data_IF_830058772957
#
_entry.id   IF_830058772957
#
_cell.length_a   1.000
_cell.length_b   1.000
_cell.length_c   1.000
_cell.angle_alpha   90.00
_cell.angle_beta   90.00
_cell.angle_gamma   90.00
#
_symmetry.space_group_name_H-M   'P 1'
#
loop_
_entity.id
_entity.type
_entity.pdbx_description
1 polymer ?
#
# COMPACT_ATOMS: atom_id res chain seq x y z
N UNK A 1 4.41 12.14 13.38
CA UNK A 1 5.75 12.39 12.51
C UNK A 1 5.00 13.67 11.61
N UNK A 2 3.58 14.08 11.60
CA UNK A 2 2.65 15.11 11.10
C UNK A 2 3.10 16.36 12.20
N UNK A 3 3.60 16.79 13.60
CA UNK A 3 3.91 17.33 14.06
C UNK A 3 5.74 18.16 13.83
N UNK A 4 6.37 17.33 13.44
CA UNK A 4 7.76 17.44 13.29
C UNK A 4 7.76 18.33 11.51
N UNK A 5 6.53 17.72 10.88
CA UNK A 5 6.28 18.64 9.64
C UNK A 5 5.86 20.09 9.77
N UNK A 6 5.04 20.10 10.36
CA UNK A 6 4.14 21.72 11.10
C UNK A 6 5.28 22.27 11.57
N UNK A 7 6.27 21.81 12.62
CA UNK A 7 7.38 22.22 13.59
C UNK A 7 8.43 22.94 12.19
N UNK A 8 8.86 22.15 11.46
CA UNK A 8 9.75 22.95 9.99
C UNK A 8 8.69 23.72 9.24
N UNK A 9 7.81 23.89 8.89
CA UNK A 9 7.12 24.54 8.43
C UNK A 9 6.70 25.89 9.05
N UNK A 10 6.13 25.68 10.09
CA UNK A 10 6.36 26.95 11.16
C UNK A 10 7.96 27.41 11.34
N UNK A 11 8.73 27.01 11.86
CA UNK A 11 10.08 27.54 11.60
C UNK A 11 10.93 28.05 10.50
N UNK A 12 10.61 28.03 9.18
CA UNK A 12 10.65 28.49 8.12
C UNK A 12 9.76 29.65 7.98
N UNK A 13 8.58 29.82 8.33
CA UNK A 13 7.92 30.82 8.38
C UNK A 13 8.26 31.99 9.54
N UNK A 14 8.15 31.57 10.74
CA UNK A 14 8.81 32.55 11.64
C UNK A 14 10.01 32.60 11.62
N UNK A 15 11.33 32.06 10.64
CA UNK A 15 12.58 32.78 10.50
C UNK A 15 12.55 33.52 8.99
N UNK A 16 10.92 33.56 8.19
CA UNK A 16 10.67 34.28 7.49
C UNK A 16 10.40 35.95 7.65
N UNK A 17 9.36 35.20 9.01
CA UNK A 17 8.80 36.78 9.71
C UNK A 17 9.90 37.05 10.31
N UNK A 18 10.77 36.74 11.04
CA UNK A 18 11.98 37.36 11.84
C UNK A 18 12.65 38.19 11.01
N UNK A 19 13.06 37.77 9.74
CA UNK A 19 14.10 38.77 8.85
C UNK A 19 12.77 40.52 8.39
N UNK A 20 11.72 39.50 7.83
CA UNK A 20 10.83 40.78 7.70
C UNK A 20 11.01 41.72 8.73
N UNK A 21 10.52 41.22 9.69
CA UNK A 21 10.11 42.26 11.01
C UNK A 21 11.81 42.74 11.70
N UNK A 22 12.73 42.39 11.06
CA UNK A 22 14.70 42.79 11.71
C UNK A 22 14.67 44.33 11.24
N UNK A 23 14.22 44.95 9.94
CA UNK A 23 14.79 45.75 9.23
C UNK A 23 14.22 47.00 9.80
N UNK A 24 13.25 47.08 10.43
CA UNK A 24 12.35 48.56 10.63
C UNK A 24 11.92 47.98 12.25
N UNK A 25 12.30 48.21 13.56
CA UNK A 25 12.00 48.66 14.66
C UNK A 25 12.48 49.67 15.34
N UNK A 26 12.97 50.59 15.20
CA UNK A 26 12.63 52.09 15.64
C UNK A 26 11.64 53.17 15.50
N UNK A 27 10.93 52.77 14.67
CA UNK A 27 9.53 53.78 14.49
C UNK A 27 8.20 53.04 13.97
N UNK A 28 7.64 52.45 14.59
CA UNK A 28 6.40 51.62 13.97
C UNK A 28 5.02 52.15 13.40
N UNK A 29 4.99 52.66 12.75
CA UNK A 29 3.35 53.45 11.92
C UNK A 29 2.49 52.32 11.29
N UNK A 30 1.95 52.41 10.72
CA UNK A 30 0.77 50.94 10.44
C UNK A 30 1.37 50.42 9.34
N UNK A 31 1.85 48.60 9.48
CA UNK A 31 2.39 48.03 8.40
C UNK A 31 1.93 48.21 7.38
N UNK A 32 2.74 48.26 6.22
CA UNK A 32 2.44 48.71 4.82
C UNK A 32 3.06 47.25 4.65
N UNK A 33 2.51 46.30 3.88
CA UNK A 33 2.52 44.89 3.45
C UNK A 33 3.78 45.50 2.17
N UNK A 34 4.89 45.27 3.04
CA UNK A 34 6.19 45.34 1.98
C UNK A 34 6.10 44.21 1.08
N UNK A 35 6.35 44.79 -0.23
CA UNK A 35 6.37 43.72 -1.54
C UNK A 35 7.75 42.58 -1.13
N UNK A 36 7.44 41.36 -0.94
CA UNK A 36 9.15 40.99 -0.94
C UNK A 36 10.14 41.22 -1.98
N UNK A 37 11.58 41.31 -1.28
CA UNK A 37 12.52 41.68 -1.84
C UNK A 37 13.09 40.22 -2.55
N UNK A 38 13.53 40.48 -3.67
CA UNK A 38 13.67 39.35 -4.91
C UNK A 38 15.01 38.36 -3.90
N UNK A 39 15.72 38.98 -3.34
CA UNK A 39 16.67 37.90 -2.56
C UNK A 39 16.07 36.83 -1.27
N UNK A 40 15.20 37.55 -0.88
CA UNK A 40 14.18 36.60 0.21
C UNK A 40 12.95 35.62 -0.57
N UNK A 41 12.71 35.87 -1.46
CA UNK A 41 12.06 35.03 -2.98
C UNK A 41 13.11 34.10 -3.04
N UNK A 42 14.02 34.48 -4.03
CA UNK A 42 15.24 33.34 -4.23
C UNK A 42 15.63 32.78 -2.75
N UNK A 43 15.96 32.90 -1.88
CA UNK A 43 16.08 32.03 -0.50
C UNK A 43 14.86 31.52 0.12
N UNK A 44 13.85 31.60 0.39
CA UNK A 44 12.81 30.53 0.03
C UNK A 44 12.48 29.41 -0.56
N UNK A 45 12.67 30.03 -2.09
CA UNK A 45 12.19 29.63 -3.27
C UNK A 45 13.45 27.85 -3.07
N UNK A 46 14.88 28.20 -2.30
CA UNK A 46 16.08 27.49 -2.35
C UNK A 46 15.76 26.90 -1.39
N UNK A 47 15.40 26.86 -0.25
CA UNK A 47 15.10 26.08 0.71
C UNK A 47 13.86 24.99 0.28
N UNK A 48 12.82 25.79 -0.34
CA UNK A 48 11.51 24.79 -0.94
C UNK A 48 12.17 24.03 -1.58
N UNK A 49 12.90 24.20 -2.40
CA UNK A 49 13.44 23.31 -3.53
C UNK A 49 14.15 22.46 -3.18
N UNK A 50 15.12 22.17 -1.90
CA UNK A 50 16.01 21.60 -1.61
C UNK A 50 15.28 20.59 -0.04
N UNK A 51 14.17 21.04 0.11
CA UNK A 51 13.61 20.67 1.19
C UNK A 51 12.60 19.21 0.36
N UNK A 52 12.01 19.90 -0.76
CA UNK A 52 11.31 19.15 -1.89
C UNK A 52 12.29 17.99 -2.72
N UNK A 53 13.54 18.01 -2.51
CA UNK A 53 14.53 16.84 -2.93
C UNK A 53 14.32 16.21 -1.81
N UNK A 54 14.73 16.30 -0.54
CA UNK A 54 14.85 15.76 0.45
C UNK A 54 13.99 14.94 0.69
N UNK A 55 12.44 15.38 0.26
CA UNK A 55 11.19 14.70 0.87
C UNK A 55 10.45 13.99 -0.34
N UNK A 56 11.36 13.86 -1.64
CA UNK A 56 10.78 13.17 -3.02
C UNK A 56 9.95 11.73 -2.60
N UNK A 57 9.11 11.62 -2.55
CA UNK A 57 8.38 10.57 -2.53
C UNK A 57 9.24 8.88 -3.48
N UNK A 58 9.70 9.16 -4.70
CA UNK A 58 10.08 8.55 -5.39
C UNK A 58 11.62 8.50 -5.09
N UNK A 59 12.12 9.25 -4.83
CA UNK A 59 13.29 9.17 -3.74
C UNK A 59 13.13 8.05 -2.26
N UNK A 60 12.51 8.36 -1.97
CA UNK A 60 11.92 7.79 -0.19
C UNK A 60 11.62 6.12 -1.02
N UNK A 61 11.05 6.11 -2.00
CA UNK A 61 10.59 4.76 -2.09
C UNK A 61 11.71 4.10 -2.46
N UNK A 62 12.40 4.54 -3.58
CA UNK A 62 13.69 3.75 -4.10
C UNK A 62 14.89 3.72 -3.18
N UNK A 63 15.01 4.21 -1.97
CA UNK A 63 15.64 3.98 -0.95
C UNK A 63 15.28 2.46 0.00
N UNK A 64 13.95 2.63 0.08
CA UNK A 64 13.42 2.05 0.91
C UNK A 64 13.41 0.58 0.17
N UNK A 65 13.25 0.54 -1.34
CA UNK A 65 12.78 -0.91 -2.05
C UNK A 65 14.59 -1.14 -1.97
N UNK A 66 15.55 -0.60 -2.52
CA UNK A 66 16.83 -0.93 -1.83
C UNK A 66 17.36 -1.61 -0.34
N UNK A 67 16.89 -1.25 0.60
CA UNK A 67 16.64 -1.74 1.99
C UNK A 67 16.01 -3.34 1.97
N UNK A 68 14.66 -2.80 1.12
CA UNK A 68 14.06 -4.43 1.47
C UNK A 68 15.17 -5.47 0.12
N UNK A 69 15.59 -5.16 -0.57
CA UNK A 69 16.52 -5.77 -1.71
C UNK A 69 17.17 -6.91 -0.58
N UNK A 70 18.31 -5.82 -0.01
CA UNK A 70 19.31 -5.88 0.41
C UNK A 70 19.01 -6.87 1.66
N UNK A 71 17.92 -6.53 2.22
CA UNK A 71 17.41 -7.73 3.45
C UNK A 71 17.36 -9.12 3.09
N UNK A 72 16.74 -8.96 1.60
CA UNK A 72 16.00 -10.13 1.35
C UNK A 72 17.31 -11.30 0.55
N UNK A 73 18.48 -10.33 0.17
CA UNK A 73 19.64 -10.75 -0.42
C UNK A 73 20.51 -11.48 0.64
N UNK A 74 20.45 -10.99 1.76
CA UNK A 74 20.75 -11.71 3.00
C UNK A 74 19.54 -12.29 3.62
N UNK A 75 19.79 -13.10 4.67
CA UNK A 75 18.94 -14.24 5.07
C UNK A 75 18.15 -13.43 6.60
N UNK A 76 16.72 -13.36 6.19
CA UNK A 76 16.00 -12.98 6.82
C UNK A 76 15.86 -13.30 8.42
N UNK A 77 17.05 -12.81 9.22
CA UNK A 77 17.37 -12.57 10.67
C UNK A 77 16.35 -11.43 11.17
N UNK A 78 15.94 -11.72 12.39
CA UNK A 78 14.84 -10.84 13.37
C UNK A 78 15.14 -9.43 13.04
N UNK A 79 16.19 -9.05 13.36
CA UNK A 79 17.12 -7.39 13.08
C UNK A 79 16.23 -6.91 11.68
N UNK A 80 16.82 -7.83 10.55
CA UNK A 80 16.76 -7.71 9.22
C UNK A 80 15.26 -7.58 8.86
N UNK A 81 14.33 -8.13 9.45
CA UNK A 81 12.87 -8.48 9.64
C UNK A 81 12.11 -7.11 10.09
N UNK A 82 13.15 -6.38 11.40
CA UNK A 82 12.34 -4.87 11.68
C UNK A 82 12.26 -3.91 10.78
N UNK A 83 13.42 -4.40 10.16
CA UNK A 83 14.07 -3.55 9.41
C UNK A 83 12.78 -3.57 8.02
N UNK A 84 13.19 -3.98 7.40
CA UNK A 84 11.89 -4.60 6.47
C UNK A 84 10.37 -3.99 6.41
N UNK A 85 10.08 -4.37 7.73
CA UNK A 85 8.83 -4.01 8.29
C UNK A 85 8.97 -2.43 8.58
N UNK A 86 9.32 -1.83 9.27
CA UNK A 86 9.86 -0.23 8.88
C UNK A 86 9.99 0.27 7.20
N UNK A 87 10.58 -0.60 6.76
CA UNK A 87 10.54 0.20 4.91
C UNK A 87 9.28 -0.03 4.57
N UNK A 88 8.77 -1.22 4.56
CA UNK A 88 7.29 -1.53 4.13
C UNK A 88 6.30 -0.63 4.58
N UNK A 89 6.15 0.00 6.02
CA UNK A 89 5.28 0.77 6.29
C UNK A 89 5.62 2.02 5.68
N UNK A 90 6.23 2.30 5.76
CA UNK A 90 6.82 3.51 4.74
C UNK A 90 6.43 4.15 3.21
N UNK A 91 6.69 2.40 2.90
CA UNK A 91 6.39 1.98 1.51
C UNK A 91 4.44 2.31 1.00
N UNK A 92 4.15 1.77 2.10
CA UNK A 92 2.74 1.49 2.26
C UNK A 92 1.72 2.65 2.57
N UNK A 93 2.35 3.48 2.97
CA UNK A 93 2.32 5.13 3.55
C UNK A 93 1.79 6.07 2.09
N UNK A 94 3.48 5.60 1.52
CA UNK A 94 3.38 6.34 -0.13
C UNK A 94 2.47 6.20 -0.71
N UNK A 95 1.99 4.95 -1.07
CA UNK A 95 1.55 3.74 -1.88
C UNK A 95 -0.51 4.47 -1.66
N UNK A 96 -0.61 5.17 -0.89
CA UNK A 96 -1.80 5.94 -0.30
C UNK A 96 -1.73 6.47 -1.42
N UNK A 97 -1.32 7.61 -2.14
CA UNK A 97 -1.37 8.38 -3.09
C UNK A 97 -1.28 7.32 -4.19
N UNK A 98 -2.47 7.56 -4.88
CA UNK A 98 -2.45 6.82 -6.69
C UNK A 98 -1.26 7.06 -7.84
N UNK A 99 -0.61 8.14 -7.92
CA UNK A 99 0.47 8.09 -8.96
C UNK A 99 1.69 7.69 -7.97
N UNK A 100 1.79 7.81 -7.32
CA UNK A 100 2.54 6.96 -6.39
C UNK A 100 2.71 5.76 -5.93
N UNK A 101 1.49 5.05 -6.06
CA UNK A 101 1.22 3.70 -6.29
C UNK A 101 1.40 2.74 -7.45
N UNK A 102 1.58 3.95 -8.30
CA UNK A 102 1.66 3.66 -9.85
C UNK A 102 3.54 3.48 -10.38
N UNK A 103 3.88 4.54 -9.58
CA UNK A 103 5.47 5.06 -9.80
C UNK A 103 6.54 3.89 -8.97
N UNK A 104 5.76 2.98 -7.75
CA UNK A 104 6.33 1.73 -7.13
C UNK A 104 5.95 0.59 -8.15
N UNK A 105 5.17 0.01 -8.88
CA UNK A 105 5.08 -0.76 -10.22
C UNK A 105 5.74 -0.09 -11.42
N UNK A 106 6.19 0.93 -11.55
CA UNK A 106 7.64 1.68 -12.70
C UNK A 106 8.77 1.30 -12.28
N UNK A 107 8.88 1.32 -11.09
CA UNK A 107 10.25 1.24 -10.58
C UNK A 107 10.71 0.30 -10.12
N UNK A 108 9.89 -0.44 -10.60
CA UNK A 108 10.43 -1.91 -10.39
C UNK A 108 9.95 -2.78 -9.19
N UNK A 109 9.00 -1.69 -8.33
CA UNK A 109 8.96 -2.38 -6.95
C UNK A 109 8.23 -3.68 -6.74
N UNK A 110 7.87 -4.07 -7.62
CA UNK A 110 7.12 -5.30 -7.79
C UNK A 110 7.77 -6.71 -7.23
N UNK A 111 9.30 -6.25 -7.69
CA UNK A 111 10.16 -7.93 -7.47
C UNK A 111 10.11 -8.22 -6.16
N UNK A 112 9.80 -7.32 -5.34
CA UNK A 112 10.00 -7.41 -3.84
C UNK A 112 8.90 -8.01 -2.90
N UNK A 113 7.51 -8.03 -4.04
CA UNK A 113 6.54 -8.64 -3.55
C UNK A 113 6.39 -10.08 -3.41
N UNK A 114 6.84 -11.23 -4.13
CA UNK A 114 6.28 -12.56 -4.10
C UNK A 114 7.70 -13.14 -3.06
N UNK A 115 9.05 -12.28 -2.94
CA UNK A 115 9.28 -13.17 -1.74
C UNK A 115 9.24 -12.60 -0.86
N UNK A 116 8.20 -11.15 -0.21
CA UNK A 116 7.91 -11.06 0.76
C UNK A 116 6.84 -11.47 1.30
N UNK A 117 5.58 -12.16 0.48
CA UNK A 117 4.76 -13.01 0.46
C UNK A 117 4.93 -14.46 0.87
N UNK A 118 6.18 -14.69 0.59
CA UNK A 118 6.34 -16.15 0.55
C UNK A 118 7.25 -16.41 2.28
N UNK A 119 7.59 -15.00 3.08
CA UNK A 119 8.28 -14.94 4.10
C UNK A 119 7.95 -15.45 5.25
N UNK A 120 8.94 -16.03 5.71
CA UNK A 120 8.51 -17.08 7.03
C UNK A 120 8.44 -16.20 8.73
N UNK A 121 8.17 -14.95 8.05
CA UNK A 121 7.83 -14.25 9.18
C UNK A 121 6.72 -13.44 8.74
N UNK A 122 5.56 -13.77 10.11
CA UNK A 122 4.65 -13.39 10.02
C UNK A 122 3.88 -11.83 9.50
N UNK A 123 4.34 -10.99 10.81
CA UNK A 123 4.01 -9.71 10.07
C UNK A 123 4.60 -9.20 8.55
N UNK A 124 5.90 -9.43 8.37
CA UNK A 124 6.67 -9.38 6.96
C UNK A 124 5.49 -9.40 5.74
N UNK A 125 4.89 -10.79 6.06
CA UNK A 125 3.75 -11.57 4.89
C UNK A 125 2.65 -10.75 5.07
N UNK A 126 2.22 -10.27 5.81
CA UNK A 126 0.61 -9.54 6.29
C UNK A 126 1.12 -8.06 5.89
N UNK A 127 2.38 -7.38 5.85
CA UNK A 127 2.49 -5.87 5.30
C UNK A 127 2.44 -5.87 4.22
N UNK A 128 2.91 -7.76 3.69
CA UNK A 128 3.82 -7.36 1.93
C UNK A 128 1.95 -7.42 1.34
N UNK A 129 1.29 -8.03 1.99
CA UNK A 129 -0.21 -8.70 1.70
C UNK A 129 -1.03 -6.93 1.69
N UNK A 130 -0.87 -6.72 2.78
CA UNK A 130 -1.54 -5.01 2.88
C UNK A 130 -0.89 -3.96 1.46
N UNK A 131 0.76 -3.88 1.25
CA UNK A 131 1.17 -3.41 0.09
C UNK A 131 0.35 -3.57 -0.90
N UNK A 132 0.12 -5.13 -1.18
CA UNK A 132 -0.74 -4.70 -2.43
C UNK A 132 -2.17 -4.77 -2.56
N UNK A 133 -2.65 -4.51 -1.15
CA UNK A 133 -4.01 -4.26 -1.33
C UNK A 133 -4.32 -2.67 -1.37
N UNK A 134 -3.11 -1.73 -1.26
CA UNK A 134 -3.08 -0.29 -1.03
C UNK A 134 -2.73 -0.09 -2.44
N UNK A 135 -2.03 -0.71 -3.28
CA UNK A 135 -1.52 -0.53 -4.75
C UNK A 135 -2.81 -0.81 -5.94
N UNK A 136 -3.79 -1.38 -5.29
CA UNK A 136 -4.91 -2.44 -5.98
C UNK A 136 -6.34 -1.57 -6.03
N UNK A 137 -5.69 -0.76 -4.72
CA UNK A 137 -7.39 -0.14 -4.08
C UNK A 137 -7.86 0.94 -5.30
N UNK A 138 -9.05 0.63 -6.24
CA UNK A 138 -9.90 1.48 -6.98
C UNK A 138 -8.29 1.53 -8.09
N UNK A 139 -7.90 0.88 -8.59
CA UNK A 139 -6.36 1.41 -9.62
C UNK A 139 -6.38 0.21 -10.86
N UNK A 140 -6.61 0.55 -11.73
CA UNK A 140 -6.76 -0.33 -12.74
C UNK A 140 -5.49 -0.72 -13.51
N UNK A 141 -4.54 -0.09 -13.62
CA UNK A 141 -3.28 0.03 -13.38
C UNK A 141 -2.36 -1.00 -13.13
N UNK A 142 -1.98 -0.46 -11.49
CA UNK A 142 -1.94 -1.57 -10.19
C UNK A 142 -2.12 -2.89 -10.67
N UNK A 143 -3.82 -3.09 -10.29
CA UNK A 143 -4.45 -4.53 -10.13
C UNK A 143 -3.98 -5.07 -11.69
N UNK A 144 -3.84 -4.75 -12.68
CA UNK A 144 -3.43 -5.33 -13.79
C UNK A 144 -1.86 -5.81 -13.97
N UNK A 145 -1.16 -4.98 -13.42
CA UNK A 145 0.31 -5.51 -13.45
C UNK A 145 0.03 -6.05 -12.30
N UNK A 146 -0.52 -6.78 -11.41
CA UNK A 146 -0.08 -7.55 -10.39
C UNK A 146 -0.68 -8.84 -10.49
N UNK A 147 -1.50 -8.69 -11.54
CA UNK A 147 -2.74 -9.72 -12.12
C UNK A 147 -2.16 -10.47 -12.86
N UNK A 148 -0.91 -9.58 -14.05
CA UNK A 148 -0.42 -10.40 -14.98
C UNK A 148 1.45 -10.88 -14.50
N UNK A 149 1.60 -11.03 -12.86
CA UNK A 149 2.30 -11.26 -12.33
C UNK A 149 2.33 -12.77 -11.16
N UNK A 150 0.79 -13.18 -11.20
CA UNK A 150 0.58 -13.96 -10.58
C UNK A 150 0.66 -13.90 -9.25
N UNK A 151 0.20 -12.17 -8.74
CA UNK A 151 0.66 -12.01 -7.29
C UNK A 151 -0.91 -12.44 -6.75
N UNK A 152 -2.31 -12.71 -7.42
CA UNK A 152 -3.70 -13.17 -6.69
C UNK A 152 -3.43 -14.80 -6.64
N UNK A 153 -2.74 -15.52 -7.25
CA UNK A 153 -2.92 -16.80 -6.52
C UNK A 153 -1.86 -16.98 -5.52
N UNK A 154 -0.72 -16.12 -5.06
CA UNK A 154 0.07 -16.02 -4.02
C UNK A 154 -1.10 -15.59 -2.86
N UNK A 155 -1.61 -14.76 -3.03
CA UNK A 155 -2.44 -14.38 -1.91
C UNK A 155 -3.51 -15.38 -1.45
N UNK A 156 -4.23 -15.59 -2.70
CA UNK A 156 -5.57 -17.05 -2.17
C UNK A 156 -5.00 -17.86 -1.51
N UNK A 157 -2.93 -17.98 -1.60
CA UNK A 157 -2.97 -19.31 -0.50
C UNK A 157 -2.44 -19.03 0.77
N UNK A 158 -2.42 -17.79 1.05
CA UNK A 158 -2.48 -17.00 2.40
C UNK A 158 -3.69 -16.94 3.14
N UNK A 159 -4.82 -16.29 2.17
CA UNK A 159 -6.06 -16.89 3.29
C UNK A 159 -6.16 -18.47 3.89
N UNK A 160 -5.61 -19.23 4.13
CA UNK A 160 -5.25 -20.52 4.14
C UNK A 160 -4.49 -20.70 5.41
N UNK A 161 -3.89 -19.39 5.42
CA UNK A 161 -2.66 -19.33 6.89
C UNK A 161 -3.03 -18.84 8.14
N UNK A 162 -2.04 -18.50 8.48
CA UNK A 162 -2.69 -17.59 9.86
C UNK A 162 -3.46 -16.24 9.48
N UNK A 163 -4.27 -16.79 10.95
CA UNK A 163 -5.39 -15.48 10.82
C UNK A 163 -4.76 -13.83 10.47
N UNK A 164 -3.76 -13.60 11.09
CA UNK A 164 -3.22 -11.99 11.32
C UNK A 164 -2.64 -11.23 9.76
N UNK A 165 -2.14 -13.12 8.55
CA UNK A 165 -2.20 -12.07 7.52
C UNK A 165 -3.48 -12.32 6.99
N UNK A 166 -3.91 -13.87 7.14
CA UNK A 166 -5.14 -13.92 5.94
C UNK A 166 -6.38 -12.46 5.87
N UNK A 167 -6.61 -11.61 7.32
CA UNK A 167 -7.04 -10.43 6.83
C UNK A 167 -6.43 -9.59 6.35
N UNK A 168 -5.29 -9.24 6.16
CA UNK A 168 -4.47 -8.59 4.95
C UNK A 168 -4.47 -9.14 3.63
N UNK A 169 -4.42 -10.50 3.21
CA UNK A 169 -4.50 -10.87 2.05
C UNK A 169 -6.09 -10.90 1.59
N UNK A 170 -6.80 -10.91 2.37
CA UNK A 170 -8.50 -10.68 1.92
C UNK A 170 -8.61 -9.47 1.32
N UNK A 171 -7.80 -8.53 2.09
CA UNK A 171 -8.28 -7.14 2.28
C UNK A 171 -7.39 -7.17 0.37
N UNK A 172 -6.68 -7.48 -0.19
CA UNK A 172 -5.70 -7.37 -1.04
C UNK A 172 -6.36 -8.50 -2.19
N UNK A 173 -6.84 -9.28 -1.69
CA UNK A 173 -7.75 -9.72 -2.72
C UNK A 173 -8.88 -9.25 -3.23
N UNK A 174 -9.50 -8.68 -1.95
CA UNK A 174 -10.82 -7.75 -2.49
C UNK A 174 -9.89 -6.41 -3.70
N UNK A 175 -9.52 -5.83 -3.21
CA UNK A 175 -8.77 -4.91 -4.01
C UNK A 175 -8.10 -5.31 -5.61
N UNK A 176 -7.82 -6.32 -5.84
CA UNK A 176 -7.10 -6.97 -7.03
C UNK A 176 -8.64 -7.25 -7.99
N UNK A 177 -9.50 -7.85 -6.95
CA UNK A 177 -10.63 -7.98 -7.71
C UNK A 177 -12.07 -7.67 -7.97
N UNK A 178 -12.33 -6.48 -7.06
CA UNK A 178 -13.28 -5.42 -7.25
C UNK A 178 -13.02 -4.57 -8.13
N UNK A 179 -14.14 -4.33 -9.24
CA UNK A 179 -14.37 -3.35 -10.14
C UNK A 179 -13.18 -3.49 -11.48
N UNK A 180 -12.73 -4.76 -11.53
CA UNK A 180 -11.50 -5.12 -12.27
C UNK A 180 -12.19 -6.28 -13.19
N UNK A 181 -12.73 -6.48 -14.28
CA UNK A 181 -13.22 -7.61 -15.06
C UNK A 181 -12.33 -8.59 -15.26
N UNK A 182 -11.11 -9.01 -15.42
CA UNK A 182 -9.52 -9.35 -15.71
C UNK A 182 -9.72 -10.02 -14.36
N UNK A 183 -9.48 -9.44 -13.37
CA UNK A 183 -9.39 -9.67 -11.89
C UNK A 183 -10.35 -10.87 -11.41
N UNK A 184 -11.60 -10.01 -11.48
CA UNK A 184 -12.53 -11.42 -11.35
C UNK A 184 -12.78 -12.78 -12.04
N UNK A 185 -12.49 -12.51 -13.26
CA UNK A 185 -12.20 -13.49 -14.25
C UNK A 185 -11.23 -14.74 -13.66
N UNK A 186 -9.79 -14.05 -13.35
CA UNK A 186 -8.94 -14.73 -13.03
C UNK A 186 -9.12 -15.46 -11.31
N UNK A 187 -9.82 -14.50 -10.71
CA UNK A 187 -10.07 -15.13 -9.44
C UNK A 187 -10.80 -16.66 -9.41
N UNK A 188 -12.35 -16.45 -10.64
CA UNK A 188 -13.18 -17.70 -10.57
C UNK A 188 -12.19 -18.67 -11.30
N UNK A 189 -11.43 -18.74 -12.36
CA UNK A 189 -10.34 -19.54 -12.86
C UNK A 189 -9.41 -20.25 -11.79
N UNK A 190 -8.95 -19.41 -10.31
CA UNK A 190 -8.38 -19.90 -9.54
C UNK A 190 -9.16 -20.80 -8.16
N UNK A 191 -10.40 -20.90 -8.68
CA UNK A 191 -11.50 -21.09 -7.40
C UNK A 191 -11.33 -20.29 -6.26
N UNK A 192 -11.56 -18.94 -6.61
CA UNK A 192 -11.91 -18.17 -5.26
C UNK A 192 -12.85 -18.49 -4.63
N UNK A 193 -14.13 -18.95 -5.40
CA UNK A 193 -15.09 -18.89 -3.86
C UNK A 193 -15.07 -20.15 -2.87
N UNK A 194 -13.88 -21.12 -3.09
CA UNK A 194 -13.91 -21.93 -2.30
C UNK A 194 -12.86 -21.90 -1.47
N UNK A 195 -11.94 -21.04 -1.44
CA UNK A 195 -11.15 -19.74 -0.03
C UNK A 195 -11.99 -19.10 0.78
N UNK A 196 -13.08 -18.44 -0.11
CA UNK A 196 -14.04 -17.33 0.68
C UNK A 196 -15.00 -18.31 1.53
N UNK A 197 -15.62 -18.95 1.29
CA UNK A 197 -16.28 -20.65 1.71
C UNK A 197 -15.46 -21.10 2.99
N UNK A 198 -13.97 -21.66 2.72
CA UNK A 198 -12.95 -22.05 3.70
C UNK A 198 -13.18 -20.95 5.18
N UNK A 199 -13.07 -19.96 4.53
CA UNK A 199 -13.47 -18.69 5.40
C UNK A 199 -14.16 -18.69 6.04
N UNK A 200 -15.09 -18.66 5.39
CA UNK A 200 -16.64 -18.28 6.37
C UNK A 200 -17.17 -19.83 7.26
N UNK A 201 -16.58 -20.85 7.43
CA UNK A 201 -16.33 -21.74 8.54
C UNK A 201 -15.15 -21.54 9.45
N UNK A 202 -14.41 -20.13 9.29
CA UNK A 202 -13.73 -20.23 10.41
C UNK A 202 -14.18 -19.27 11.89
N UNK A 203 -13.91 -19.14 12.92
CA UNK A 203 -14.16 -18.38 13.82
C UNK A 203 -13.73 -16.86 14.05
N UNK A 204 -12.89 -16.57 12.90
CA UNK A 204 -12.73 -15.55 12.88
C UNK A 204 -13.60 -14.35 11.82
N UNK A 205 -13.97 -13.33 13.07
CA UNK A 205 -15.80 -12.47 12.91
C UNK A 205 -14.58 -11.39 11.99
N UNK A 206 -13.47 -10.82 11.51
CA UNK A 206 -13.05 -9.85 10.61
C UNK A 206 -13.04 -10.62 9.51
N UNK A 207 -12.38 -12.14 9.56
CA UNK A 207 -12.14 -12.37 7.90
C UNK A 207 -13.88 -12.89 7.32
N UNK A 208 -14.91 -13.14 8.32
CA UNK A 208 -16.07 -13.33 8.26
C UNK A 208 -16.80 -11.98 7.07
N UNK A 209 -16.40 -11.23 8.14
CA UNK A 209 -17.20 -9.86 7.89
C UNK A 209 -16.58 -9.68 6.40
N UNK A 210 -15.45 -9.54 5.92
CA UNK A 210 -15.00 -9.57 4.75
C UNK A 210 -15.12 -10.15 3.71
N UNK A 211 -14.96 -11.37 4.26
CA UNK A 211 -15.39 -13.02 3.03
C UNK A 211 -16.68 -12.67 2.66
N UNK A 212 -17.66 -12.27 3.58
CA UNK A 212 -19.00 -12.16 3.65
C UNK A 212 -19.24 -10.38 2.41
N UNK A 213 -18.11 -9.57 2.63
CA UNK A 213 -18.51 -8.57 2.09
C UNK A 213 -18.22 -9.04 0.35
N UNK A 214 -17.25 -8.90 0.00
CA UNK A 214 -16.49 -9.73 -1.25
C UNK A 214 -17.41 -10.44 -1.76
N UNK A 215 -17.64 -11.60 -1.11
CA UNK A 215 -18.96 -12.81 -1.60
C UNK A 215 -19.94 -11.77 -2.39
N UNK A 216 -20.72 -10.80 -1.16
CA UNK A 216 -21.30 -10.27 -1.73
C UNK A 216 -21.46 -9.02 -3.33
N UNK A 217 -20.54 -8.59 -2.79
CA UNK A 217 -20.09 -7.93 -4.26
C UNK A 217 -19.91 -8.41 -5.37
N UNK A 218 -19.49 -9.91 -5.21
CA UNK A 218 -19.13 -10.50 -6.47
C UNK A 218 -20.19 -10.96 -6.77
N UNK A 219 -21.20 -11.73 -6.46
CA UNK A 219 -22.77 -12.40 -6.08
C UNK A 219 -23.91 -11.41 -6.85
N UNK A 220 -23.60 -9.67 -6.12
CA UNK A 220 -24.69 -8.62 -6.81
C UNK A 220 -24.11 -8.25 -8.46
N UNK A 221 -22.87 -8.15 -8.75
CA UNK A 221 -22.14 -7.88 -9.84
C UNK A 221 -22.33 -8.21 -10.84
N UNK A 222 -22.05 -10.15 -10.73
CA UNK A 222 -22.07 -10.91 -11.67
C UNK A 222 -23.26 -11.08 -12.31
N UNK A 223 -23.69 -11.36 -14.05
CA UNK A 223 -24.36 -12.90 -14.03
C UNK A 223 -24.14 -13.85 -13.57
N UNK A 224 -22.87 -14.40 -12.68
CA UNK A 224 -23.13 -15.54 -12.37
C UNK A 224 -24.25 -15.96 -10.95
N UNK A 225 -25.20 -16.98 -11.79
CA UNK A 225 -25.25 -17.69 -10.69
C UNK A 225 -24.82 -18.68 -10.06
N UNK A 226 -25.83 -18.39 -9.01
CA UNK A 226 -25.04 -19.33 -7.26
C UNK A 226 -24.60 -20.89 -8.09
N UNK A 227 -24.66 -21.41 -8.65
CA UNK A 227 -24.13 -21.78 -10.20
C UNK A 227 -22.59 -22.46 -9.78
N UNK A 228 -21.75 -21.33 -10.06
CA UNK A 228 -20.28 -20.75 -10.08
C UNK A 228 -20.13 -21.45 -8.51
N UNK A 229 -20.76 -20.58 -7.58
CA UNK A 229 -19.97 -20.63 -6.44
C UNK A 229 -20.26 -22.76 -5.85
N UNK A 230 -21.67 -23.03 -6.41
CA UNK A 230 -21.84 -24.77 -5.94
C UNK A 230 -21.09 -25.46 -6.79
N UNK A 231 -20.56 -25.42 -7.75
CA UNK A 231 -19.44 -26.23 -8.72
C UNK A 231 -18.06 -25.77 -8.15
N UNK A 232 -17.64 -24.69 -7.82
CA UNK A 232 -16.49 -25.04 -7.31
C UNK A 232 -16.10 -25.11 -5.81
N UNK A 233 -17.27 -25.00 -4.75
CA UNK A 233 -17.37 -26.15 -3.82
C UNK A 233 -17.48 -27.62 -4.11
N UNK A 234 -18.70 -28.36 -4.96
CA UNK A 234 -18.65 -29.47 -4.93
C UNK A 234 -17.89 -30.49 -5.94
N UNK A 235 -16.87 -29.66 -6.87
CA UNK A 235 -15.61 -29.97 -7.65
C UNK A 235 -14.41 -30.19 -6.80
N UNK A 236 -14.62 -29.72 -5.86
CA UNK A 236 -13.44 -30.53 -4.41
C UNK A 236 -14.39 -31.28 -3.45
N UNK A 237 -15.65 -31.45 -3.01
CA UNK A 237 -16.38 -32.54 -2.64
C UNK A 237 -15.84 -33.89 -2.94
N UNK A 238 -15.77 -33.95 -4.15
CA UNK A 238 -15.64 -35.49 -5.04
C UNK A 238 -14.44 -35.84 -5.27
N UNK A 239 -13.12 -34.87 -4.65
CA UNK A 239 -11.77 -34.97 -4.92
C UNK A 239 -11.47 -35.67 -3.67
N UNK A 240 -11.97 -35.46 -2.63
CA UNK A 240 -11.47 -35.80 -1.36
C UNK A 240 -11.59 -36.98 -0.75
N UNK A 241 -12.18 -37.92 -1.32
CA UNK A 241 -12.20 -39.25 -0.85
C UNK A 241 -11.52 -40.35 -1.78
N UNK A 242 -10.59 -40.48 -2.46
CA UNK A 242 -9.91 -41.82 -3.08
C UNK A 242 -8.29 -41.91 -2.33
#
# INVERSE_FOLDING_TARGET
>A
MEDQQALNYWRALVNFASRAGAEDTVNATPSTISRLSEEDIKWLQGAMSEFMKDNDPIRIMKQQLEKIVQALSAELTDKAGSEVLTALQTLIDLCYETDIASDFLKIGGIRILPPLLASSQLDVQANAAELVGVLCQNHPYCQKVLLDRDILPLLLELLLRWPSVAVKALFAVSCIVRGFNEGEKQFIELNGFYYLVKILASNNERLLTKSSFLLSWLLQKNEFKGECVLCQINLNYYCGDS
#
